data_IF_091850419812
#
_entry.id   IF_091850419812
#
_cell.length_a   1.000
_cell.length_b   1.000
_cell.length_c   1.000
_cell.angle_alpha   90.00
_cell.angle_beta   90.00
_cell.angle_gamma   90.00
#
_symmetry.space_group_name_H-M   'P 1'
#
loop_
_entity.id
_entity.type
_entity.pdbx_description
1 polymer ?
#
# COMPACT_ATOMS: atom_id res chain seq x y z
N UNK A 1 64.00 8.97 1.46
CA UNK A 1 63.01 7.03 1.45
C UNK A 1 61.81 7.81 1.95
N UNK A 2 60.94 7.40 1.12
CA UNK A 2 59.34 7.04 1.99
C UNK A 2 59.00 6.20 2.72
N UNK A 3 58.21 6.11 4.09
CA UNK A 3 58.03 5.40 5.31
C UNK A 3 56.75 5.74 5.63
N UNK A 4 56.37 4.46 6.65
CA UNK A 4 55.49 4.84 7.54
C UNK A 4 54.07 5.48 6.66
N UNK A 5 53.65 5.35 5.78
CA UNK A 5 52.64 5.50 5.04
C UNK A 5 51.50 4.83 5.44
N UNK A 6 50.38 5.55 6.41
CA UNK A 6 49.00 5.18 6.80
C UNK A 6 48.02 5.89 5.80
N UNK A 7 46.81 5.10 5.95
CA UNK A 7 45.61 5.30 4.78
C UNK A 7 44.72 5.58 5.89
N UNK A 8 43.51 6.20 5.17
CA UNK A 8 42.31 6.41 6.25
C UNK A 8 40.95 5.89 5.49
N UNK A 9 39.70 5.75 6.42
CA UNK A 9 38.71 5.52 5.75
C UNK A 9 37.89 6.29 6.63
N UNK A 10 36.68 6.77 5.19
CA UNK A 10 35.67 7.48 5.72
C UNK A 10 34.41 6.78 5.47
N UNK A 11 33.23 7.04 6.18
CA UNK A 11 31.66 7.01 5.81
C UNK A 11 31.18 7.87 5.23
N UNK A 12 30.33 8.21 4.51
CA UNK A 12 29.70 9.47 3.87
C UNK A 12 28.40 9.33 5.51
N UNK A 13 28.49 11.29 5.81
CA UNK A 13 27.62 11.46 6.51
C UNK A 13 26.35 11.50 5.72
N UNK A 14 25.45 11.86 6.85
CA UNK A 14 23.78 12.33 6.06
C UNK A 14 23.96 13.73 5.44
N UNK A 15 22.88 13.61 4.57
CA UNK A 15 22.67 15.14 3.90
C UNK A 15 22.52 15.80 4.76
N UNK A 16 23.09 16.80 4.76
CA UNK A 16 22.90 18.13 6.02
C UNK A 16 23.85 17.78 7.17
N UNK A 17 24.38 17.38 7.21
CA UNK A 17 25.31 17.10 8.63
C UNK A 17 26.95 17.44 8.16
N UNK A 18 27.68 17.05 9.16
CA UNK A 18 29.04 18.19 9.32
C UNK A 18 29.92 16.98 8.52
N UNK A 19 30.96 17.63 7.43
CA UNK A 19 32.17 17.12 7.01
C UNK A 19 32.64 15.89 7.75
N UNK A 20 32.62 14.94 6.98
CA UNK A 20 33.78 13.70 7.65
C UNK A 20 35.19 13.91 7.11
N UNK A 21 36.15 14.06 8.18
CA UNK A 21 37.31 14.29 8.39
C UNK A 21 38.38 13.07 8.85
N UNK A 22 39.35 12.87 8.01
CA UNK A 22 40.12 11.75 8.36
C UNK A 22 41.32 12.34 7.83
N UNK A 23 42.64 11.94 8.56
CA UNK A 23 43.99 11.84 8.40
C UNK A 23 45.34 10.56 7.71
N UNK A 24 45.58 10.97 6.95
CA UNK A 24 46.49 9.76 6.56
C UNK A 24 48.37 10.58 7.12
N UNK A 25 49.25 9.32 6.48
CA UNK A 25 50.38 9.94 6.93
C UNK A 25 51.57 9.52 6.26
N UNK A 26 52.60 9.75 6.11
CA UNK A 26 54.10 8.99 5.90
C UNK A 26 55.21 10.26 6.49
N UNK A 27 56.47 9.15 6.68
CA UNK A 27 57.77 9.95 6.87
C UNK A 27 58.30 9.84 5.94
N UNK A 28 59.68 11.24 5.23
CA UNK A 28 60.62 11.33 4.45
C UNK A 28 62.10 11.39 4.93
N UNK A 29 62.54 10.56 5.26
CA UNK A 29 63.68 10.45 5.32
C UNK A 29 65.16 10.97 4.25
N UNK A 30 65.80 11.97 4.33
CA UNK A 30 66.08 13.25 3.28
C UNK A 30 67.66 12.48 3.09
N UNK A 31 67.77 11.43 3.72
CA UNK A 31 69.03 10.97 3.14
C UNK A 31 70.40 11.53 3.12
N UNK A 32 71.06 11.92 2.17
CA UNK A 32 72.60 12.44 1.54
C UNK A 32 71.80 14.18 1.38
N UNK A 33 70.94 14.21 0.63
CA UNK A 33 70.48 15.67 0.63
C UNK A 33 69.24 16.56 0.68
N UNK A 34 69.41 17.66 1.47
CA UNK A 34 68.25 18.01 1.66
C UNK A 34 67.21 18.53 1.20
N UNK A 35 65.92 18.03 2.13
CA UNK A 35 64.41 18.03 1.03
C UNK A 35 64.01 19.37 0.70
N UNK A 36 63.63 19.80 -0.79
CA UNK A 36 62.87 21.05 -1.04
C UNK A 36 61.55 21.45 -0.70
N UNK A 37 61.33 22.03 0.87
CA UNK A 37 60.05 22.33 0.90
C UNK A 37 58.97 22.40 0.26
N UNK A 38 58.94 23.41 -0.87
CA UNK A 38 58.33 23.76 -1.68
C UNK A 38 57.76 22.87 -2.63
N UNK A 39 58.14 21.30 -2.89
CA UNK A 39 58.43 20.60 -3.46
C UNK A 39 57.45 19.68 -3.38
N UNK A 40 57.02 19.42 -2.23
CA UNK A 40 55.51 18.69 -1.22
C UNK A 40 54.54 18.75 -1.92
N UNK A 41 53.62 18.02 -3.10
CA UNK A 41 52.70 18.45 -3.39
C UNK A 41 51.31 17.14 -3.90
N UNK A 42 50.57 17.15 -4.03
CA UNK A 42 50.07 16.38 -4.35
C UNK A 42 50.39 15.98 -6.11
N UNK A 43 50.61 14.67 -6.97
CA UNK A 43 50.80 14.52 -8.10
C UNK A 43 49.30 14.37 -8.88
N UNK A 44 48.57 15.85 -9.35
CA UNK A 44 47.62 16.29 -10.08
C UNK A 44 47.56 15.08 -11.00
N UNK A 45 48.50 15.10 -11.76
CA UNK A 45 48.15 14.50 -13.47
C UNK A 45 48.31 12.70 -12.94
N UNK A 46 48.63 12.19 -11.76
CA UNK A 46 48.49 10.89 -11.51
C UNK A 46 47.35 10.58 -10.65
N UNK A 47 47.05 11.14 -9.99
CA UNK A 47 45.36 11.68 -9.42
C UNK A 47 44.29 11.54 -10.35
N UNK A 48 44.24 12.47 -11.29
CA UNK A 48 43.39 12.95 -13.07
C UNK A 48 43.35 11.77 -13.62
N UNK A 49 44.59 11.41 -13.69
CA UNK A 49 44.58 9.81 -14.84
C UNK A 49 43.81 8.65 -14.20
N UNK A 50 43.93 8.64 -12.66
CA UNK A 50 43.62 7.36 -11.70
C UNK A 50 41.83 7.43 -11.12
N UNK A 51 41.21 8.79 -11.35
CA UNK A 51 40.00 9.11 -10.60
C UNK A 51 39.41 10.19 -11.34
N UNK A 52 39.72 10.62 -12.36
CA UNK A 52 38.92 11.65 -13.04
C UNK A 52 38.19 10.84 -14.05
N UNK A 53 37.00 10.99 -13.92
CA UNK A 53 35.50 10.29 -14.57
C UNK A 53 34.90 8.69 -14.14
N UNK A 54 35.93 8.09 -12.64
CA UNK A 54 35.51 7.22 -12.25
C UNK A 54 34.69 7.23 -11.34
N UNK A 55 34.41 8.36 -10.37
CA UNK A 55 33.22 8.59 -9.60
C UNK A 55 32.58 9.36 -10.11
N UNK A 56 31.02 9.59 -9.33
CA UNK A 56 30.05 10.44 -9.52
C UNK A 56 29.42 11.09 -8.23
N UNK A 57 29.02 12.21 -8.41
CA UNK A 57 28.03 12.51 -7.31
C UNK A 57 26.49 12.76 -7.67
N UNK A 58 25.43 11.91 -7.35
CA UNK A 58 24.14 12.42 -7.69
C UNK A 58 24.22 12.33 -9.21
N UNK A 59 24.95 11.30 -9.83
CA UNK A 59 24.83 11.08 -11.11
C UNK A 59 25.86 12.30 -12.22
N UNK A 60 26.44 13.14 -11.50
CA UNK A 60 26.96 14.36 -11.58
C UNK A 60 28.53 13.86 -11.81
N UNK A 61 29.37 13.82 -12.43
CA UNK A 61 30.53 13.27 -12.60
C UNK A 61 31.87 13.76 -11.92
N UNK A 62 32.45 13.78 -10.83
CA UNK A 62 33.67 14.47 -10.25
C UNK A 62 35.22 14.29 -10.87
N UNK A 63 35.40 15.52 -10.80
CA UNK A 63 37.02 15.68 -11.41
C UNK A 63 38.05 16.06 -10.02
N UNK A 64 39.09 16.02 -10.47
CA UNK A 64 40.23 16.74 -9.36
C UNK A 64 41.00 17.83 -9.74
N UNK A 65 41.24 18.60 -9.06
CA UNK A 65 42.15 20.33 -9.42
C UNK A 65 42.80 20.39 -8.44
N UNK A 66 43.90 21.57 -8.43
CA UNK A 66 44.50 21.86 -7.23
C UNK A 66 44.18 23.35 -6.85
N UNK A 67 43.90 24.10 -5.94
CA UNK A 67 43.24 25.48 -4.87
C UNK A 67 44.68 25.84 -5.51
N UNK A 68 44.75 27.55 -5.22
CA UNK A 68 45.67 28.46 -5.51
C UNK A 68 46.50 27.60 -4.36
N UNK A 69 46.18 27.43 -3.41
CA UNK A 69 46.97 26.74 -1.86
C UNK A 69 48.15 25.41 -2.19
N UNK A 70 47.70 24.81 -3.49
CA UNK A 70 47.57 23.71 -3.53
C UNK A 70 47.19 22.32 -2.82
N UNK A 71 46.02 22.47 -2.27
CA UNK A 71 45.07 21.75 -1.87
C UNK A 71 44.61 21.20 -2.85
N UNK A 72 44.54 19.95 -2.84
CA UNK A 72 43.70 18.86 -3.94
C UNK A 72 41.88 19.00 -3.38
N UNK A 73 41.38 19.17 -4.68
CA UNK A 73 39.96 19.25 -4.16
C UNK A 73 38.83 18.49 -5.38
N UNK A 74 37.81 17.76 -4.79
CA UNK A 74 37.29 16.86 -6.15
C UNK A 74 35.46 17.94 -6.16
N UNK A 75 35.39 17.63 -7.21
CA UNK A 75 34.71 18.80 -7.64
C UNK A 75 33.46 18.22 -8.49
N UNK A 76 32.51 17.69 -8.12
CA UNK A 76 31.48 17.39 -9.15
C UNK A 76 31.35 18.69 -10.55
N UNK A 77 30.67 18.20 -11.31
CA UNK A 77 30.08 18.84 -12.72
C UNK A 77 29.33 19.52 -12.53
N UNK A 78 28.12 19.58 -11.63
CA UNK A 78 27.57 20.71 -11.02
C UNK A 78 27.77 21.75 -9.91
N UNK A 79 29.19 21.59 -9.64
CA UNK A 79 30.18 22.64 -8.98
C UNK A 79 29.88 22.36 -7.28
N UNK A 80 29.80 21.59 -7.13
CA UNK A 80 29.75 21.22 -5.70
C UNK A 80 31.42 20.50 -5.25
N UNK A 81 31.43 21.09 -4.22
CA UNK A 81 32.89 20.11 -3.88
C UNK A 81 31.98 19.37 -2.86
N UNK A 82 33.07 17.85 -3.66
CA UNK A 82 32.80 16.43 -2.93
C UNK A 82 33.68 16.53 -1.58
N UNK A 83 35.26 16.74 -1.77
CA UNK A 83 36.04 16.20 -1.19
C UNK A 83 37.05 17.15 -1.46
N UNK A 84 37.88 17.61 -0.11
CA UNK A 84 39.37 18.17 -0.13
C UNK A 84 40.55 17.52 0.57
N UNK A 85 41.82 17.64 0.18
CA UNK A 85 42.93 17.02 0.95
C UNK A 85 44.14 17.82 1.22
N UNK A 86 43.95 18.28 2.17
CA UNK A 86 45.65 19.13 2.74
C UNK A 86 46.50 18.33 3.06
N UNK A 87 47.49 18.95 2.73
CA UNK A 87 48.94 18.73 3.18
C UNK A 87 49.17 19.33 4.21
N UNK A 88 49.59 19.09 5.42
CA UNK A 88 50.40 19.77 6.82
C UNK A 88 52.02 18.62 6.46
N UNK A 89 52.97 19.64 6.91
CA UNK A 89 54.46 19.15 6.87
C UNK A 89 54.75 19.68 8.28
N UNK A 90 55.73 18.62 8.67
CA UNK A 90 56.73 19.11 10.01
C UNK A 90 57.94 19.04 9.79
N UNK A 91 58.86 19.31 9.91
CA UNK A 91 60.18 19.35 10.05
C UNK A 91 60.86 18.73 10.84
N UNK A 92 61.66 17.79 10.93
CA UNK A 92 62.09 17.03 12.07
C UNK A 92 64.01 17.02 12.19
N UNK A 93 64.56 17.84 11.99
CA UNK A 93 65.91 18.05 11.88
C UNK A 93 66.51 17.50 10.16
N UNK A 94 65.42 17.58 9.44
CA UNK A 94 65.61 17.25 7.68
C UNK A 94 64.52 16.11 7.21
N UNK A 95 64.63 15.60 8.31
CA UNK A 95 63.50 14.52 7.86
C UNK A 95 62.31 15.12 8.42
N UNK A 96 60.89 14.63 7.22
CA UNK A 96 59.76 15.01 7.31
C UNK A 96 58.98 14.18 8.09
N UNK A 97 57.61 14.57 8.71
CA UNK A 97 56.22 13.84 8.87
C UNK A 97 55.50 14.64 8.33
N UNK A 98 54.65 13.87 7.33
CA UNK A 98 53.98 14.84 6.83
C UNK A 98 52.14 14.12 6.90
N UNK A 99 51.28 15.15 7.07
CA UNK A 99 49.87 14.70 7.34
C UNK A 99 49.04 15.23 6.41
N UNK A 100 48.09 14.40 5.77
CA UNK A 100 47.13 14.38 5.01
C UNK A 100 45.99 14.68 5.56
N UNK A 101 45.47 16.10 5.62
CA UNK A 101 44.11 15.89 6.12
C UNK A 101 42.84 15.59 5.05
N UNK A 102 41.93 15.09 5.07
CA UNK A 102 41.12 14.91 3.89
C UNK A 102 39.65 14.80 4.56
N UNK A 103 38.68 15.95 3.80
CA UNK A 103 37.65 16.31 4.63
C UNK A 103 36.69 15.78 3.54
N UNK A 104 35.23 15.12 3.67
CA UNK A 104 34.42 14.88 2.39
C UNK A 104 33.55 15.45 3.08
N UNK A 105 32.94 16.70 2.20
CA UNK A 105 31.84 17.14 2.02
C UNK A 105 30.42 16.75 1.55
N UNK A 106 30.50 15.75 0.67
CA UNK A 106 29.24 15.57 0.05
C UNK A 106 29.50 14.27 -0.48
N UNK A 107 28.82 13.16 -0.98
CA UNK A 107 28.60 12.01 -1.37
C UNK A 107 28.93 11.86 -2.68
N UNK A 108 29.59 10.07 -2.76
CA UNK A 108 30.09 9.83 -4.21
C UNK A 108 29.21 8.29 -3.98
N UNK A 109 28.74 8.64 -5.20
CA UNK A 109 27.74 7.24 -5.72
C UNK A 109 28.97 6.59 -5.87
N UNK A 110 28.24 5.04 -5.26
CA UNK A 110 29.34 3.85 -4.15
C UNK A 110 28.72 2.96 -6.12
N UNK A 111 28.04 3.13 -6.66
CA UNK A 111 27.45 2.32 -7.90
C UNK A 111 27.38 1.03 -7.28
N UNK A 112 26.76 0.28 -6.32
CA UNK A 112 26.15 -1.20 -5.87
C UNK A 112 27.77 -1.53 -5.57
N UNK A 113 28.60 -0.68 -4.75
CA UNK A 113 29.65 -0.96 -3.76
C UNK A 113 29.85 -0.42 -2.71
N UNK A 114 29.83 -0.94 -1.35
CA UNK A 114 29.73 -0.37 -0.07
C UNK A 114 30.95 0.75 0.40
N UNK A 115 32.28 0.26 -0.66
CA UNK A 115 33.08 1.37 -0.56
C UNK A 115 33.99 1.52 -1.93
N UNK A 116 34.28 2.78 -1.93
CA UNK A 116 35.14 3.14 -3.00
C UNK A 116 36.65 3.77 -2.50
N UNK A 117 37.97 3.24 -3.29
CA UNK A 117 39.06 3.63 -3.18
C UNK A 117 39.69 4.46 -3.97
N UNK A 118 40.08 5.73 -3.35
CA UNK A 118 40.78 7.07 -4.16
C UNK A 118 42.13 7.30 -3.37
N UNK A 119 43.25 6.59 -3.93
CA UNK A 119 44.64 6.76 -3.70
C UNK A 119 45.00 7.69 -4.05
N UNK A 120 45.50 8.72 -3.00
CA UNK A 120 45.91 9.95 -3.13
C UNK A 120 47.57 10.01 -3.33
N UNK A 121 47.81 10.51 -4.89
CA UNK A 121 49.29 10.41 -4.93
C UNK A 121 50.10 11.76 -4.90
N UNK A 122 51.14 11.60 -3.89
CA UNK A 122 51.74 12.79 -3.53
C UNK A 122 53.41 12.10 -3.90
N UNK A 123 53.91 13.94 -4.33
CA UNK A 123 55.30 13.42 -5.34
C UNK A 123 55.71 14.60 -4.32
N UNK A 124 57.43 14.51 -4.52
CA UNK A 124 58.50 15.41 -3.62
C UNK A 124 59.76 14.92 -4.41
N UNK A 125 60.70 16.26 -4.05
CA UNK A 125 62.11 16.20 -4.85
C UNK A 125 63.06 16.95 -3.76
N UNK A 126 64.36 16.22 -3.37
CA UNK A 126 65.41 17.15 -2.83
C UNK A 126 65.73 17.89 -3.80
N UNK A 127 66.68 19.05 -3.20
CA UNK A 127 67.89 19.89 -4.00
C UNK A 127 68.29 19.77 -5.09
N UNK A 128 69.21 18.54 -5.03
CA UNK A 128 69.83 18.54 -6.57
C UNK A 128 68.82 17.69 -7.79
N UNK A 129 67.65 17.51 -7.04
CA UNK A 129 66.74 17.19 -8.12
C UNK A 129 66.19 15.60 -8.03
N UNK A 130 66.08 14.08 -7.18
CA UNK A 130 66.00 13.03 -7.22
C UNK A 130 64.56 13.15 -6.36
N UNK A 131 63.39 12.50 -6.96
CA UNK A 131 62.05 12.51 -7.54
C UNK A 131 61.90 11.17 -6.54
N UNK A 132 60.97 11.32 -5.84
CA UNK A 132 59.92 10.22 -4.76
C UNK A 132 58.68 10.38 -4.53
N UNK A 133 57.88 9.43 -4.97
CA UNK A 133 56.11 9.40 -5.01
C UNK A 133 55.73 8.06 -4.06
N UNK A 134 54.90 8.91 -3.21
CA UNK A 134 54.35 7.62 -2.68
C UNK A 134 52.56 7.84 -2.84
N UNK A 135 51.48 6.71 -2.26
CA UNK A 135 50.02 6.65 -2.47
C UNK A 135 49.18 6.66 -1.13
N UNK A 136 48.89 7.46 -1.24
CA UNK A 136 47.90 7.34 0.47
C UNK A 136 46.91 6.81 0.45
N UNK A 137 46.30 5.97 0.97
CA UNK A 137 45.38 4.53 0.58
C UNK A 137 44.21 5.38 1.39
N UNK A 138 42.80 5.87 0.56
CA UNK A 138 41.49 6.27 1.19
C UNK A 138 40.59 5.47 0.57
N UNK A 139 39.94 5.08 1.75
CA UNK A 139 38.61 4.16 1.43
C UNK A 139 37.90 5.14 2.07
N UNK A 140 36.58 5.16 0.60
CA UNK A 140 35.43 6.20 1.29
C UNK A 140 34.06 4.84 1.22
N UNK A 141 33.21 5.13 2.11
CA UNK A 141 32.50 3.73 2.09
C UNK A 141 31.30 4.44 2.66
N UNK A 142 30.03 3.30 2.11
CA UNK A 142 28.87 3.96 1.96
C UNK A 142 28.12 4.01 2.90
N UNK A 143 27.31 5.36 2.88
CA UNK A 143 26.82 6.06 4.51
C UNK A 143 25.23 5.14 4.77
N UNK A 144 24.20 5.58 4.73
CA UNK A 144 23.06 5.62 5.40
C UNK A 144 21.94 5.94 4.02
N UNK A 145 21.33 4.70 4.11
CA UNK A 145 20.07 4.80 3.50
C UNK A 145 19.00 6.15 3.36
N UNK A 146 18.06 6.29 2.50
CA UNK A 146 17.16 7.45 2.70
C UNK A 146 16.00 6.35 4.14
N UNK A 147 15.67 7.21 4.91
CA UNK A 147 14.21 7.14 5.56
C UNK A 147 12.97 7.11 5.24
N UNK A 148 11.83 6.25 5.44
CA UNK A 148 10.33 6.82 5.35
C UNK A 148 9.90 7.43 6.86
N UNK A 149 9.53 8.41 6.71
CA UNK A 149 8.70 8.92 8.10
C UNK A 149 7.27 9.05 7.88
N UNK A 150 6.63 8.26 8.60
CA UNK A 150 5.21 8.49 7.85
C UNK A 150 4.46 10.03 8.79
N UNK A 151 3.43 10.84 8.30
CA UNK A 151 3.50 11.39 8.89
C UNK A 151 1.37 11.42 8.97
N UNK A 152 0.50 12.58 8.51
CA UNK A 152 -0.91 12.28 8.75
C UNK A 152 -1.46 11.66 7.89
N UNK A 153 -2.30 10.39 8.23
CA UNK A 153 -2.81 9.37 7.70
C UNK A 153 -3.97 9.83 6.57
N UNK A 154 -4.97 8.81 5.79
CA UNK A 154 -6.21 9.44 5.45
C UNK A 154 -7.02 8.59 6.03
N UNK A 155 -8.28 9.08 6.58
CA UNK A 155 -9.14 7.98 7.19
C UNK A 155 -10.60 8.91 6.32
N UNK A 156 -11.28 7.31 5.34
CA UNK A 156 -12.76 7.76 4.76
C UNK A 156 -14.13 6.89 5.08
N UNK A 157 -15.01 7.29 5.08
CA UNK A 157 -16.09 6.11 5.27
C UNK A 157 -16.89 5.89 4.79
N UNK A 158 -17.10 4.61 4.45
CA UNK A 158 -18.05 4.21 3.19
C UNK A 158 -19.84 4.47 3.31
N UNK A 159 -20.16 4.65 4.47
CA UNK A 159 -21.14 5.29 4.55
C UNK A 159 -21.70 6.81 4.11
N UNK A 160 -20.55 7.51 3.71
CA UNK A 160 -20.84 8.68 2.80
C UNK A 160 -20.32 8.18 1.35
N UNK A 161 -19.96 7.33 0.94
CA UNK A 161 -21.08 7.00 -0.69
C UNK A 161 -21.90 7.14 -1.06
N UNK A 162 -22.14 7.60 -1.74
CA UNK A 162 -23.77 7.75 -2.49
C UNK A 162 -24.00 7.31 -3.88
N UNK A 163 -23.01 6.42 -4.72
CA UNK A 163 -23.31 6.36 -5.76
C UNK A 163 -22.60 7.15 -6.94
N UNK A 164 -22.82 8.64 -6.38
CA UNK A 164 -22.52 9.66 -7.15
C UNK A 164 -21.36 10.43 -7.52
N UNK A 165 -20.97 10.42 -6.29
CA UNK A 165 -19.38 11.39 -5.84
C UNK A 165 -18.58 10.48 -5.04
N UNK A 166 -17.50 10.44 -5.34
CA UNK A 166 -15.91 9.57 -4.76
C UNK A 166 -15.79 10.36 -3.34
N UNK A 167 -14.95 10.14 -2.55
CA UNK A 167 -14.39 9.87 -1.55
C UNK A 167 -13.46 10.42 -1.55
N UNK A 168 -12.87 11.62 -0.99
CA UNK A 168 -11.11 11.90 -0.71
C UNK A 168 -10.59 12.67 0.06
N UNK A 169 -9.24 12.57 0.44
CA UNK A 169 -8.19 12.44 1.77
C UNK A 169 -7.55 12.72 1.06
N UNK A 170 -6.67 13.40 1.80
CA UNK A 170 -4.90 14.05 1.80
C UNK A 170 -4.48 13.44 3.30
N UNK A 171 -3.34 12.70 2.83
CA UNK A 171 -2.49 12.74 3.76
C UNK A 171 -0.90 13.33 3.17
N UNK A 172 0.08 13.22 4.52
CA UNK A 172 1.32 13.51 4.36
C UNK A 172 2.42 12.68 4.48
N UNK A 173 3.49 12.28 4.05
CA UNK A 173 4.84 11.97 4.80
C UNK A 173 6.09 12.19 4.44
N UNK A 174 7.02 12.11 5.05
CA UNK A 174 8.49 12.74 4.65
C UNK A 174 9.77 11.96 4.57
N UNK A 175 10.23 12.18 3.39
CA UNK A 175 11.82 11.29 3.19
C UNK A 175 12.90 11.80 3.42
N UNK A 176 13.69 11.61 4.36
CA UNK A 176 14.72 12.13 4.57
C UNK A 176 15.78 11.06 3.64
N UNK A 177 16.65 11.72 3.49
CA UNK A 177 17.78 11.42 2.52
C UNK A 177 19.03 10.62 2.99
N UNK A 178 18.86 10.14 3.66
CA UNK A 178 20.24 9.53 4.59
C UNK A 178 21.27 10.54 3.75
N UNK A 179 22.12 9.04 3.45
CA UNK A 179 23.62 9.77 3.07
C UNK A 179 23.78 10.49 1.79
N UNK A 180 22.94 9.89 0.66
CA UNK A 180 22.88 9.91 -0.59
C UNK A 180 21.48 11.16 -0.83
N UNK A 181 21.11 11.60 -1.89
CA UNK A 181 19.92 12.52 -2.05
C UNK A 181 18.76 11.34 -2.55
N UNK A 182 17.97 11.16 -2.08
CA UNK A 182 16.65 10.75 -2.98
C UNK A 182 16.50 10.95 -4.07
N UNK A 183 16.46 9.94 -5.20
CA UNK A 183 16.42 10.05 -6.74
C UNK A 183 15.12 9.85 -7.12
N UNK A 184 14.01 8.54 -6.23
CA UNK A 184 13.13 7.78 -6.80
C UNK A 184 12.30 7.82 -6.10
N UNK A 185 11.15 8.14 -5.90
CA UNK A 185 9.98 7.84 -4.97
C UNK A 185 8.82 7.53 -6.02
N UNK A 186 8.17 6.12 -5.47
CA UNK A 186 7.72 4.90 -6.22
C UNK A 186 6.48 4.28 -5.81
N UNK A 187 5.60 3.76 -6.24
CA UNK A 187 4.93 2.45 -5.38
C UNK A 187 5.72 1.53 -5.76
N UNK A 188 5.83 0.87 -4.41
CA UNK A 188 6.07 -0.59 -4.91
C UNK A 188 5.18 -1.80 -5.60
N UNK A 189 5.68 -2.67 -6.28
CA UNK A 189 5.33 -3.53 -6.68
C UNK A 189 3.74 -4.24 -6.69
N UNK A 190 3.34 -4.20 -7.48
CA UNK A 190 1.92 -4.38 -6.94
C UNK A 190 1.01 -5.43 -6.96
N UNK A 191 2.48 -6.79 -7.06
CA UNK A 191 2.31 -7.81 -6.23
C UNK A 191 2.28 -7.77 -4.59
N UNK A 192 3.13 -6.48 -4.10
CA UNK A 192 3.31 -6.32 -1.91
C UNK A 192 1.85 -5.06 -1.92
N UNK A 193 1.03 -4.50 -2.67
CA UNK A 193 0.27 -4.42 -2.59
C UNK A 193 -1.12 -4.75 -1.66
N UNK A 194 -1.78 -3.95 -0.49
CA UNK A 194 -2.77 -4.97 -0.11
C UNK A 194 -4.02 -5.60 -0.83
N UNK A 195 -3.88 -6.98 -0.30
CA UNK A 195 -5.03 -7.25 -1.01
C UNK A 195 -6.35 -7.06 -0.50
N UNK A 196 -7.46 -6.49 -1.65
CA UNK A 196 -8.83 -6.03 -0.88
C UNK A 196 -10.21 -6.69 -1.99
N UNK A 197 -10.84 -6.58 -1.89
CA UNK A 197 -12.34 -7.04 -2.30
C UNK A 197 -13.01 -5.50 -2.41
N UNK A 198 -14.20 -5.42 -3.64
CA UNK A 198 -14.75 -4.57 -3.98
C UNK A 198 -15.86 -5.26 -4.69
N UNK A 199 -16.96 -4.53 -4.50
CA UNK A 199 -18.16 -5.63 -5.51
C UNK A 199 -18.29 -6.55 -5.36
N UNK A 200 -18.04 -7.35 -4.35
CA UNK A 200 -17.74 -9.39 -4.45
C UNK A 200 -16.46 -9.31 -4.94
N UNK A 201 -15.85 -8.76 -5.53
CA UNK A 201 -14.73 -9.43 -6.42
C UNK A 201 -13.01 -8.96 -5.96
N UNK A 202 -12.33 -9.44 -6.20
CA UNK A 202 -10.85 -9.27 -5.67
C UNK A 202 -10.71 -8.01 -6.74
N UNK A 203 -10.14 -7.29 -5.95
CA UNK A 203 -9.81 -5.69 -6.73
C UNK A 203 -8.11 -5.65 -7.30
N UNK A 204 -7.48 -5.55 -8.33
CA UNK A 204 -6.37 -5.34 -9.48
C UNK A 204 -5.88 -3.77 -8.92
N UNK A 205 -4.16 -4.04 -9.35
CA UNK A 205 -3.81 -2.96 -9.69
C UNK A 205 -3.39 -2.71 -10.46
N UNK A 206 -3.25 -1.22 -10.80
CA UNK A 206 -2.29 -0.62 -12.30
C UNK A 206 -1.76 0.67 -12.11
N UNK A 207 -0.38 0.60 -12.28
CA UNK A 207 0.40 1.65 -12.08
C UNK A 207 0.30 2.27 -13.49
N UNK A 208 -0.19 4.01 -13.12
CA UNK A 208 -0.33 4.74 -14.41
C UNK A 208 0.69 5.81 -14.05
N UNK A 209 1.42 6.98 -15.14
CA UNK A 209 2.24 7.47 -14.95
C UNK A 209 2.25 8.71 -14.07
N UNK A 210 2.70 9.28 -13.46
CA UNK A 210 1.95 10.45 -11.99
C UNK A 210 2.49 11.39 -12.04
N UNK A 211 3.42 12.14 -11.22
CA UNK A 211 3.88 13.41 -11.13
C UNK A 211 5.09 13.40 -11.18
N UNK A 212 5.23 14.22 -12.65
CA UNK A 212 6.33 13.96 -14.05
C UNK A 212 8.13 14.38 -12.98
N UNK A 213 7.66 15.66 -12.00
CA UNK A 213 8.61 16.25 -11.13
C UNK A 213 9.03 15.26 -10.30
N UNK A 214 8.44 14.02 -9.85
CA UNK A 214 9.18 13.00 -9.25
C UNK A 214 9.57 11.69 -10.02
N UNK A 215 10.69 11.55 -9.90
CA UNK A 215 11.40 10.28 -10.94
C UNK A 215 10.69 9.26 -10.22
N UNK A 216 10.14 8.20 -11.51
CA UNK A 216 9.39 6.73 -10.96
C UNK A 216 7.86 7.37 -10.51
N UNK A 217 7.58 8.32 -10.06
CA UNK A 217 6.53 8.56 -9.61
C UNK A 217 5.34 7.68 -10.38
N UNK A 218 3.93 7.55 -9.92
CA UNK A 218 2.79 6.50 -10.84
C UNK A 218 1.94 6.64 -9.89
N UNK A 219 0.80 6.88 -9.98
CA UNK A 219 -0.89 7.01 -9.56
C UNK A 219 -0.80 5.22 -9.68
N UNK A 220 -1.47 4.97 -8.37
CA UNK A 220 -1.80 3.74 -8.32
C UNK A 220 -3.24 4.01 -8.14
N UNK A 221 -3.78 2.75 -9.02
CA UNK A 221 -5.47 2.97 -9.68
C UNK A 221 -5.79 1.19 -9.22
N UNK A 222 -6.92 0.84 -8.56
CA UNK A 222 -7.17 -0.12 -8.10
C UNK A 222 -8.99 -0.25 -8.95
N UNK A 223 -8.71 -1.30 -9.44
CA UNK A 223 -10.01 -1.33 -10.34
C UNK A 223 -10.48 -3.10 -10.08
N UNK A 224 -11.65 -3.61 -10.63
CA UNK A 224 -12.39 -4.79 -10.66
C UNK A 224 -12.94 -4.52 -11.84
N UNK A 225 -13.52 -5.82 -12.70
CA UNK A 225 -14.00 -6.35 -13.94
C UNK A 225 -15.58 -7.02 -13.38
N UNK A 226 -16.38 -5.99 -13.25
CA UNK A 226 -17.80 -7.01 -13.26
C UNK A 226 -18.54 -6.43 -14.84
N UNK A 227 -19.13 -8.09 -15.01
CA UNK A 227 -19.61 -8.81 -16.45
C UNK A 227 -18.67 -8.63 -17.64
N UNK A 228 -17.01 -8.25 -17.52
CA UNK A 228 -16.42 -7.86 -18.71
C UNK A 228 -16.29 -6.30 -18.84
N UNK A 229 -16.91 -5.13 -17.71
CA UNK A 229 -16.70 -4.03 -17.99
C UNK A 229 -15.75 -3.62 -16.56
N UNK A 230 -14.80 -2.45 -16.65
CA UNK A 230 -13.63 -2.12 -15.47
C UNK A 230 -14.47 -1.41 -14.62
N UNK A 231 -14.38 -1.42 -13.52
CA UNK A 231 -14.95 -0.19 -12.87
C UNK A 231 -13.58 0.21 -11.78
N UNK A 232 -13.41 1.66 -11.73
CA UNK A 232 -12.39 1.83 -11.02
C UNK A 232 -13.10 2.03 -9.56
N UNK A 233 -12.25 1.61 -8.45
CA UNK A 233 -12.60 1.13 -7.28
C UNK A 233 -11.91 2.50 -6.29
N UNK A 234 -10.71 2.88 -6.21
CA UNK A 234 -9.61 3.66 -5.28
C UNK A 234 -8.06 4.30 -6.54
N UNK A 235 -7.99 5.30 -6.38
CA UNK A 235 -7.02 5.76 -6.51
C UNK A 235 -5.92 6.53 -5.61
N UNK A 236 -4.56 6.31 -5.62
CA UNK A 236 -3.92 6.49 -4.74
C UNK A 236 -2.56 6.99 -5.81
N UNK A 237 -2.33 8.39 -5.42
CA UNK A 237 -1.62 9.53 -5.85
C UNK A 237 -0.87 10.33 -5.13
N UNK A 238 0.73 10.15 -5.33
CA UNK A 238 1.82 11.03 -4.47
C UNK A 238 2.11 12.24 -5.48
N UNK A 239 2.14 13.50 -4.65
CA UNK A 239 2.46 14.63 -5.39
C UNK A 239 3.52 15.25 -3.56
N UNK A 240 4.40 15.99 -4.65
CA UNK A 240 5.80 16.51 -3.78
C UNK A 240 7.18 16.68 -4.46
N UNK A 241 8.50 17.32 -4.15
CA UNK A 241 9.20 17.00 -5.08
C UNK A 241 10.71 17.15 -3.97
N UNK A 242 11.72 16.24 -5.25
CA UNK A 242 13.07 15.88 -4.89
C UNK A 242 13.57 17.45 -4.98
N UNK A 243 13.50 18.29 -3.82
CA UNK A 243 14.24 19.91 -4.33
C UNK A 243 14.86 19.58 -2.95
N UNK A 244 15.11 19.42 -2.02
CA UNK A 244 15.86 19.13 -0.60
C UNK A 244 16.97 18.12 -0.77
N UNK A 245 18.38 19.09 -0.07
CA UNK A 245 19.18 17.57 0.03
C UNK A 245 18.90 16.39 1.10
N UNK A 246 18.41 17.09 2.11
CA UNK A 246 18.61 16.29 3.24
C UNK A 246 17.00 15.71 3.82
N UNK A 247 16.06 16.22 3.25
CA UNK A 247 14.77 16.15 3.52
C UNK A 247 13.53 16.61 2.56
N UNK A 248 12.43 15.58 2.47
CA UNK A 248 11.71 15.75 1.26
C UNK A 248 10.45 15.55 1.69
N UNK A 249 9.14 16.99 1.22
CA UNK A 249 7.84 16.65 1.82
C UNK A 249 7.22 16.04 0.74
N UNK A 250 6.12 14.97 1.03
CA UNK A 250 5.42 14.84 0.21
C UNK A 250 4.02 14.36 0.16
N UNK A 251 2.75 15.27 0.10
CA UNK A 251 1.36 14.70 0.06
C UNK A 251 0.80 13.49 -0.61
N UNK A 252 -0.01 12.71 -0.56
CA UNK A 252 -0.71 11.61 -1.11
C UNK A 252 -2.17 12.03 -0.85
N UNK A 253 -2.47 11.33 -2.16
CA UNK A 253 -4.31 12.00 -2.38
C UNK A 253 -4.55 10.43 -2.30
N UNK A 254 -5.73 10.41 -1.79
CA UNK A 254 -6.32 9.11 -2.12
C UNK A 254 -8.06 9.69 -2.13
N UNK A 255 -8.78 8.63 -3.35
CA UNK A 255 -10.01 9.05 -3.92
C UNK A 255 -10.59 7.71 -3.56
N UNK A 256 -11.67 7.47 -3.25
CA UNK A 256 -12.62 5.70 -3.08
C UNK A 256 -13.77 6.61 -3.87
N UNK A 257 -13.85 5.21 -5.13
CA UNK A 257 -14.92 5.50 -6.24
C UNK A 257 -16.33 4.14 -5.20
N UNK A 258 -15.70 3.39 -5.15
CA UNK A 258 -16.43 1.86 -4.75
C UNK A 258 -15.98 1.29 -2.82
N UNK A 259 -16.99 1.08 -2.46
CA UNK A 259 -16.43 -0.33 -1.13
C UNK A 259 -15.33 -0.80 -1.13
N UNK A 260 -14.58 -1.13 -0.15
CA UNK A 260 -12.89 -1.62 -0.22
C UNK A 260 -13.37 -2.42 1.24
N UNK A 261 -13.47 -3.61 0.97
CA UNK A 261 -13.05 -4.34 2.19
C UNK A 261 -12.09 -5.54 2.06
N UNK A 262 -11.18 -5.53 3.50
CA UNK A 262 -10.06 -6.60 3.81
C UNK A 262 -11.36 -8.17 4.81
N UNK A 263 -11.01 -9.19 4.21
CA UNK A 263 -11.60 -9.92 5.32
C UNK A 263 -12.08 -9.87 6.47
N UNK A 264 -13.14 -9.75 6.88
CA UNK A 264 -13.73 -9.60 8.24
C UNK A 264 -13.02 -8.54 9.02
N UNK A 265 -14.13 -7.18 9.60
CA UNK A 265 -13.51 -5.81 10.48
C UNK A 265 -14.51 -4.76 10.18
N UNK A 266 -14.33 -4.20 11.36
CA UNK A 266 -15.08 -2.80 11.02
C UNK A 266 -14.73 -1.22 10.31
N UNK A 267 -13.47 -1.82 9.94
CA UNK A 267 -12.56 -0.47 9.30
C UNK A 267 -11.33 -1.50 8.37
N UNK A 268 -11.22 -1.14 7.34
CA UNK A 268 -10.19 -1.87 6.27
C UNK A 268 -9.55 -0.88 6.16
N UNK A 269 -7.79 -1.08 7.31
CA UNK A 269 -6.51 -0.37 7.24
C UNK A 269 -6.04 -0.71 5.64
N UNK A 270 -5.18 0.06 4.64
CA UNK A 270 -4.81 0.29 3.22
C UNK A 270 -3.36 0.24 3.27
N UNK A 271 -2.49 -0.57 3.74
CA UNK A 271 -0.92 -0.28 3.53
C UNK A 271 -0.57 -0.41 2.74
N UNK A 272 -0.35 1.01 1.80
CA UNK A 272 -0.28 0.73 0.49
C UNK A 272 1.42 1.06 0.99
N UNK A 273 2.48 0.25 -0.19
CA UNK A 273 3.43 0.72 0.54
C UNK A 273 3.91 1.47 -1.14
N UNK A 274 5.03 2.21 -0.66
CA UNK A 274 5.75 2.92 -1.17
C UNK A 274 7.35 2.46 -1.32
N UNK A 275 8.16 2.65 -2.48
CA UNK A 275 9.91 2.43 -2.34
C UNK A 275 10.66 3.76 -2.82
N UNK A 276 11.71 3.82 -1.74
CA UNK A 276 12.52 5.53 -2.04
C UNK A 276 13.68 4.64 -2.12
N UNK A 277 14.13 5.62 -3.37
CA UNK A 277 15.62 5.50 -3.71
C UNK A 277 16.10 6.65 -3.71
N UNK A 278 17.73 6.05 -3.47
CA UNK A 278 18.37 7.42 -3.77
C UNK A 278 19.53 7.11 -4.92
N UNK A 279 20.51 7.90 -5.41
CA UNK A 279 21.19 8.67 -6.37
C UNK A 279 22.04 7.26 -6.94
N UNK A 280 22.65 6.62 -6.02
CA UNK A 280 23.68 5.70 -6.29
C UNK A 280 23.50 4.18 -6.34
N UNK A 281 21.48 4.21 -6.41
CA UNK A 281 21.46 2.80 -7.15
C UNK A 281 22.36 1.53 -7.41
N UNK A 282 22.36 0.73 -6.66
CA UNK A 282 23.19 -0.49 -7.15
C UNK A 282 22.43 -1.74 -6.52
N UNK A 283 23.04 -2.56 -6.38
CA UNK A 283 22.47 -4.44 -6.13
C UNK A 283 22.81 -4.06 -4.78
N UNK A 284 23.27 -3.00 -4.01
CA UNK A 284 23.51 -2.77 -2.33
C UNK A 284 22.27 -2.74 -2.09
N UNK A 285 21.96 -3.40 -0.36
CA UNK A 285 20.93 -3.05 0.85
C UNK A 285 21.13 -1.77 1.12
N UNK A 286 21.82 -1.19 0.88
CA UNK A 286 21.68 0.44 1.36
C UNK A 286 21.16 1.54 0.34
N UNK A 287 20.79 1.14 -0.61
CA UNK A 287 19.90 2.50 -1.40
C UNK A 287 18.87 2.68 -1.66
N UNK A 288 18.01 1.57 -0.71
CA UNK A 288 16.59 1.87 -0.73
C UNK A 288 16.08 1.67 0.47
N UNK A 289 14.80 2.51 0.42
CA UNK A 289 13.68 1.88 1.50
C UNK A 289 12.32 2.28 1.23
N UNK A 290 11.68 0.88 2.19
CA UNK A 290 9.93 0.86 2.04
C UNK A 290 9.46 1.50 3.48
N UNK A 291 8.42 2.45 2.90
CA UNK A 291 7.42 3.11 3.65
C UNK A 291 6.15 2.76 2.95
N UNK A 292 5.26 2.87 4.12
CA UNK A 292 3.68 2.68 4.23
C UNK A 292 3.13 3.82 4.50
N UNK A 293 1.93 3.71 3.67
CA UNK A 293 0.92 5.72 3.71
C UNK A 293 -0.31 4.25 4.61
N UNK A 294 -0.47 5.77 5.20
CA UNK A 294 -1.63 5.41 6.54
C UNK A 294 -3.08 5.64 5.81
N UNK A 295 -3.88 4.82 5.83
CA UNK A 295 -5.15 4.58 5.30
C UNK A 295 -5.72 3.64 5.67
N UNK A 296 -6.92 4.93 5.86
CA UNK A 296 -7.98 3.73 6.72
C UNK A 296 -9.34 3.83 6.35
N UNK A 297 -10.15 3.07 5.92
CA UNK A 297 -11.53 3.23 5.26
C UNK A 297 -12.72 2.72 6.03
N UNK A 298 -13.66 3.55 6.81
CA UNK A 298 -14.37 3.06 7.83
C UNK A 298 -15.94 2.26 6.73
N UNK A 299 -16.49 0.81 7.68
CA UNK A 299 -17.30 0.18 6.89
C UNK A 299 -19.03 0.90 6.45
N UNK A 300 -19.25 0.71 5.52
CA UNK A 300 -20.50 1.26 5.41
C UNK A 300 -21.87 1.13 6.09
N UNK A 301 -23.04 1.34 5.76
CA UNK A 301 -23.95 0.99 6.44
C UNK A 301 -24.75 -0.28 5.92
N UNK A 302 -25.42 -0.79 6.85
CA UNK A 302 -25.87 -2.10 6.37
C UNK A 302 -26.96 -2.46 5.41
N UNK A 303 -27.46 -2.92 4.44
CA UNK A 303 -28.41 -3.11 3.67
C UNK A 303 -29.94 -2.80 4.37
N UNK A 304 -30.90 -1.95 3.91
CA UNK A 304 -32.16 -1.42 4.68
C UNK A 304 -32.99 -2.93 3.82
N UNK A 305 -33.92 -2.99 4.86
CA UNK A 305 -35.10 -4.30 4.44
C UNK A 305 -36.49 -3.70 4.74
N UNK A 306 -37.36 -4.13 4.39
CA UNK A 306 -38.65 -3.70 4.33
C UNK A 306 -40.08 -4.81 4.00
N UNK A 307 -40.57 -5.24 4.26
CA UNK A 307 -41.44 -5.98 4.32
C UNK A 307 -43.47 -5.96 4.64
N UNK A 308 -44.49 -6.44 3.25
CA UNK A 308 -45.70 -5.90 3.19
C UNK A 308 -46.02 -6.97 3.49
N UNK A 309 -46.70 -6.90 5.01
CA UNK A 309 -47.57 -8.40 5.50
C UNK A 309 -48.72 -8.24 4.24
N UNK A 310 -48.80 -10.11 4.30
CA UNK A 310 -50.18 -10.71 3.84
C UNK A 310 -51.01 -11.39 4.07
N UNK A 311 -52.36 -11.20 4.12
CA UNK A 311 -53.41 -12.01 4.27
C UNK A 311 -54.00 -12.82 3.45
N UNK A 312 -54.26 -14.01 3.78
CA UNK A 312 -54.94 -15.13 3.42
C UNK A 312 -56.32 -15.28 4.14
N UNK A 313 -57.30 -15.79 3.40
CA UNK A 313 -58.53 -16.20 3.75
C UNK A 313 -58.57 -17.72 3.60
N UNK A 314 -58.98 -18.73 4.61
CA UNK A 314 -59.35 -20.35 4.24
C UNK A 314 -60.36 -20.37 3.37
N UNK A 315 -59.60 -21.09 2.46
CA UNK A 315 -60.50 -21.41 1.27
C UNK A 315 -61.66 -22.37 1.47
N UNK A 316 -62.40 -22.70 0.94
CA UNK A 316 -63.26 -24.19 0.66
C UNK A 316 -62.10 -24.85 -0.16
N UNK A 317 -61.36 -26.01 0.92
CA UNK A 317 -61.12 -27.40 0.85
C UNK A 317 -61.78 -28.35 0.67
N UNK A 318 -62.71 -28.30 -0.85
CA UNK A 318 -63.72 -29.61 -0.83
C UNK A 318 -63.57 -30.59 -2.23
N UNK A 319 -61.90 -30.00 -2.58
CA UNK A 319 -61.51 -31.32 -3.04
C UNK A 319 -61.95 -31.17 -4.53
N UNK A 320 -61.21 -30.35 -5.69
CA UNK A 320 -60.56 -30.70 -6.90
C UNK A 320 -60.33 -31.89 -7.24
N UNK A 321 -60.83 -32.58 -8.36
CA UNK A 321 -60.11 -34.09 -8.21
C UNK A 321 -59.08 -34.43 -8.51
N UNK A 322 -58.78 -35.68 -8.13
CA UNK A 322 -57.60 -35.82 -8.00
C UNK A 322 -56.26 -35.00 -9.20
N UNK A 323 -55.15 -34.87 -8.25
CA UNK A 323 -53.94 -33.55 -9.22
C UNK A 323 -54.66 -32.36 -9.40
N UNK A 324 -55.40 -31.54 -8.87
CA UNK A 324 -55.89 -29.90 -9.25
C UNK A 324 -55.42 -29.19 -8.54
N UNK A 325 -54.64 -28.16 -8.57
CA UNK A 325 -54.52 -27.07 -7.69
C UNK A 325 -55.49 -25.90 -7.54
N UNK A 326 -56.72 -26.39 -7.79
CA UNK A 326 -58.14 -25.33 -8.25
C UNK A 326 -58.23 -24.59 -6.62
N UNK A 327 -58.19 -25.55 -6.05
CA UNK A 327 -58.49 -25.01 -4.30
C UNK A 327 -57.59 -23.90 -3.25
N UNK A 328 -55.96 -24.27 -3.97
CA UNK A 328 -55.25 -23.67 -3.48
C UNK A 328 -55.44 -22.24 -2.90
N UNK A 329 -54.94 -21.79 -1.91
CA UNK A 329 -55.42 -20.29 -1.14
C UNK A 329 -54.13 -19.42 -2.00
N UNK A 330 -53.55 -18.52 -2.60
CA UNK A 330 -52.42 -18.20 -2.29
C UNK A 330 -52.60 -16.00 -2.16
N UNK A 331 -51.75 -15.67 -1.06
CA UNK A 331 -51.52 -14.33 -1.14
C UNK A 331 -49.65 -14.00 -1.67
N UNK A 332 -49.55 -12.74 -2.40
CA UNK A 332 -48.49 -12.18 -2.69
C UNK A 332 -48.00 -10.96 -1.63
N UNK A 333 -46.95 -10.80 -1.15
CA UNK A 333 -46.11 -9.51 -0.23
C UNK A 333 -45.27 -9.10 -0.94
N UNK A 334 -44.56 -8.01 -0.95
CA UNK A 334 -43.74 -7.45 -1.39
C UNK A 334 -42.56 -7.28 -0.22
N UNK A 335 -41.13 -7.41 -0.82
CA UNK A 335 -40.08 -7.63 -0.10
C UNK A 335 -38.92 -6.46 -0.73
N UNK A 336 -39.22 -5.21 -0.07
CA UNK A 336 -37.86 -4.45 -0.64
C UNK A 336 -36.81 -3.66 0.27
N UNK A 337 -35.70 -4.21 -0.50
CA UNK A 337 -34.28 -3.68 -0.51
C UNK A 337 -33.31 -2.72 -0.61
N UNK A 338 -32.82 -2.41 -0.36
CA UNK A 338 -31.43 -1.39 -0.45
C UNK A 338 -30.43 -1.38 0.23
N UNK A 339 -29.70 -1.57 -1.38
CA UNK A 339 -27.83 -2.09 -1.06
C UNK A 339 -27.34 -0.34 -0.59
N UNK A 340 -26.55 -0.44 0.16
CA UNK A 340 -26.01 0.85 1.07
C UNK A 340 -24.41 0.89 -0.13
N UNK A 341 -23.40 1.07 0.65
CA UNK A 341 -22.24 1.22 -0.40
C UNK A 341 -21.82 -0.49 -1.08
N UNK A 342 -22.47 -1.49 -0.41
CA UNK A 342 -22.27 -3.10 -1.03
C UNK A 342 -23.15 -3.46 -1.91
N UNK A 343 -23.04 -4.37 -2.65
CA UNK A 343 -23.93 -5.10 -3.62
C UNK A 343 -24.40 -6.29 -2.42
N UNK A 344 -25.57 -5.75 -2.51
CA UNK A 344 -26.35 -7.16 -2.01
C UNK A 344 -26.51 -8.91 -2.59
N UNK A 345 -25.43 -9.68 -2.64
CA UNK A 345 -24.99 -11.27 -2.70
C UNK A 345 -25.92 -12.22 -2.60
N UNK A 346 -27.09 -11.89 -1.28
CA UNK A 346 -27.35 -13.25 -1.19
C UNK A 346 -28.61 -12.77 -0.09
N UNK A 347 -30.11 -13.67 -0.77
CA UNK A 347 -31.43 -12.54 0.03
C UNK A 347 -32.00 -14.57 -0.12
N UNK A 348 -32.07 -14.75 1.60
CA UNK A 348 -32.99 -15.44 1.68
C UNK A 348 -34.08 -16.00 2.98
N UNK A 349 -34.88 -16.88 2.86
CA UNK A 349 -35.74 -16.99 4.39
C UNK A 349 -34.74 -18.09 4.69
N UNK A 350 -35.06 -17.48 6.03
CA UNK A 350 -34.50 -18.23 7.28
C UNK A 350 -35.36 -19.08 8.45
N UNK A 351 -36.51 -20.12 7.56
CA UNK A 351 -37.47 -20.66 8.27
C UNK A 351 -37.00 -21.77 9.09
N UNK A 352 -37.14 -22.00 10.13
CA UNK A 352 -36.90 -23.14 11.16
C UNK A 352 -37.87 -23.82 12.09
N UNK A 353 -37.99 -25.31 12.53
CA UNK A 353 -38.68 -25.92 13.26
C UNK A 353 -40.11 -25.93 13.24
N UNK A 354 -41.20 -25.66 14.21
CA UNK A 354 -42.12 -25.47 14.31
C UNK A 354 -43.18 -23.92 13.56
N UNK A 355 -43.78 -24.39 12.68
CA UNK A 355 -44.49 -23.02 11.88
C UNK A 355 -45.66 -22.55 13.23
N UNK A 356 -45.10 -21.57 13.62
CA UNK A 356 -45.70 -20.62 14.74
C UNK A 356 -46.31 -19.61 13.80
N UNK A 357 -48.14 -19.03 14.17
CA UNK A 357 -48.52 -18.12 14.52
C UNK A 357 -47.48 -16.34 15.14
N UNK A 358 -47.94 -15.27 15.18
CA UNK A 358 -47.50 -14.12 15.49
C UNK A 358 -47.42 -14.25 17.50
N UNK A 359 -48.28 -14.78 17.60
CA UNK A 359 -48.52 -15.24 18.94
C UNK A 359 -47.31 -16.01 19.41
N UNK A 360 -46.61 -16.72 18.75
CA UNK A 360 -46.33 -17.90 18.92
C UNK A 360 -46.63 -18.88 19.17
N UNK A 361 -47.74 -19.61 18.86
CA UNK A 361 -48.37 -20.30 19.08
C UNK A 361 -48.57 -21.72 17.76
N UNK A 362 -48.27 -22.48 18.25
CA UNK A 362 -48.37 -23.88 16.85
C UNK A 362 -49.59 -23.42 16.08
N UNK A 363 -49.23 -23.28 14.79
CA UNK A 363 -50.29 -23.92 13.39
C UNK A 363 -50.51 -25.10 13.34
N UNK A 364 -51.90 -25.83 13.44
CA UNK A 364 -51.86 -27.38 13.21
C UNK A 364 -52.70 -27.68 11.77
N UNK A 365 -52.93 -29.46 11.41
CA UNK A 365 -53.77 -29.43 10.61
C UNK A 365 -54.23 -30.59 10.91
N UNK A 366 -55.36 -30.76 11.53
CA UNK A 366 -56.49 -31.66 12.01
C UNK A 366 -55.65 -32.20 13.19
N UNK A 367 -54.86 -31.09 14.15
CA UNK A 367 -54.42 -30.93 15.25
C UNK A 367 -53.18 -31.19 14.85
N UNK A 368 -52.43 -32.40 14.25
CA UNK A 368 -51.17 -32.06 14.00
C UNK A 368 -50.40 -30.65 13.85
N UNK A 369 -48.92 -30.61 13.93
CA UNK A 369 -48.48 -29.82 14.34
C UNK A 369 -47.39 -29.90 12.54
N UNK A 370 -47.65 -28.19 12.27
CA UNK A 370 -46.91 -28.35 11.33
C UNK A 370 -45.25 -28.01 11.65
N UNK A 371 -43.92 -28.46 10.67
CA UNK A 371 -42.76 -28.10 10.75
C UNK A 371 -42.61 -27.63 9.11
N UNK A 372 -41.40 -26.31 9.59
CA UNK A 372 -40.69 -26.34 8.59
C UNK A 372 -39.96 -26.89 7.77
N UNK A 373 -39.48 -27.19 6.38
CA UNK A 373 -38.57 -27.81 5.55
C UNK A 373 -38.54 -26.78 4.48
N UNK A 374 -37.12 -26.97 4.39
CA UNK A 374 -36.18 -26.26 3.39
C UNK A 374 -36.70 -27.39 2.02
N UNK A 375 -37.39 -26.61 0.98
CA UNK A 375 -36.96 -27.00 -0.30
C UNK A 375 -35.81 -27.41 -0.74
N UNK A 376 -35.88 -28.97 -0.96
CA UNK A 376 -34.00 -28.95 -1.65
C UNK A 376 -33.81 -28.54 -3.06
N UNK A 377 -32.76 -27.82 -2.70
CA UNK A 377 -31.64 -26.61 -3.85
C UNK A 377 -33.05 -25.51 -4.13
N UNK A 378 -33.65 -25.21 -3.47
CA UNK A 378 -34.14 -23.75 -3.00
C UNK A 378 -33.03 -22.60 -2.89
N UNK A 379 -32.13 -23.12 -1.95
CA UNK A 379 -30.91 -22.20 -1.33
C UNK A 379 -31.70 -21.64 -0.52
N UNK A 380 -32.12 -21.06 -0.01
CA UNK A 380 -33.48 -20.39 1.02
C UNK A 380 -34.24 -19.74 0.77
N UNK A 381 -34.86 -19.90 -0.80
CA UNK A 381 -35.86 -19.30 -1.32
C UNK A 381 -37.13 -19.97 -1.41
N UNK A 382 -37.21 -21.44 -0.67
CA UNK A 382 -38.65 -21.89 -0.65
C UNK A 382 -38.89 -22.84 0.26
N UNK A 383 -39.56 -22.77 1.10
CA UNK A 383 -40.11 -23.83 2.51
C UNK A 383 -41.45 -23.92 2.54
N UNK A 384 -41.48 -25.33 3.10
CA UNK A 384 -43.03 -26.18 2.74
C UNK A 384 -43.05 -26.27 4.57
N UNK A 385 -44.59 -26.13 5.25
CA UNK A 385 -45.14 -26.53 6.31
C UNK A 385 -45.48 -27.90 6.00
N UNK A 386 -45.37 -29.04 6.71
CA UNK A 386 -45.56 -30.37 6.23
C UNK A 386 -45.88 -30.93 7.78
N UNK A 387 -47.14 -31.66 7.81
CA UNK A 387 -47.59 -32.45 9.28
C UNK A 387 -46.15 -33.78 9.37
N UNK A 388 -46.74 -34.08 10.95
CA UNK A 388 -45.65 -35.49 10.73
C UNK A 388 -46.18 -36.71 9.73
N UNK A 389 -47.38 -36.82 9.61
CA UNK A 389 -48.17 -37.63 8.14
C UNK A 389 -47.70 -37.46 7.14
N UNK A 390 -46.84 -36.54 6.56
CA UNK A 390 -46.20 -35.95 5.64
C UNK A 390 -47.45 -35.17 4.58
N UNK A 391 -48.17 -34.51 5.03
CA UNK A 391 -49.23 -33.63 4.09
C UNK A 391 -48.63 -32.35 4.38
N UNK A 392 -48.40 -31.98 3.22
CA UNK A 392 -47.98 -30.48 2.67
C UNK A 392 -49.12 -29.72 2.79
N UNK A 393 -49.63 -28.84 3.84
CA UNK A 393 -50.20 -27.51 4.40
C UNK A 393 -50.06 -26.43 3.53
N UNK A 394 -49.11 -25.65 3.52
CA UNK A 394 -48.27 -24.49 2.91
C UNK A 394 -47.31 -24.41 2.65
N UNK A 395 -47.05 -23.52 1.61
CA UNK A 395 -45.18 -22.96 1.03
C UNK A 395 -45.47 -21.62 0.98
N UNK A 396 -43.91 -21.05 1.22
CA UNK A 396 -43.52 -19.79 1.46
C UNK A 396 -42.20 -19.99 -0.20
N UNK A 397 -42.44 -19.29 -0.82
CA UNK A 397 -41.36 -19.05 -1.95
C UNK A 397 -41.03 -17.39 -2.61
N UNK A 398 -39.78 -17.17 -2.43
CA UNK A 398 -39.30 -16.22 -3.24
C UNK A 398 -39.24 -16.39 -4.69
N UNK A 399 -39.78 -16.45 -5.15
CA UNK A 399 -39.75 -16.84 -6.76
C UNK A 399 -38.66 -16.41 -7.81
N UNK A 400 -38.52 -14.51 -7.85
CA UNK A 400 -37.26 -14.07 -8.63
C UNK A 400 -36.79 -13.27 -6.92
N UNK A 401 -35.38 -14.18 -7.25
CA UNK A 401 -34.43 -13.64 -6.39
C UNK A 401 -33.65 -12.87 -7.35
N UNK A 402 -33.07 -11.81 -7.44
CA UNK A 402 -32.18 -11.64 -8.46
C UNK A 402 -30.47 -12.24 -7.60
N UNK A 403 -29.33 -12.53 -8.84
CA UNK A 403 -28.08 -12.90 -8.48
C UNK A 403 -27.26 -12.09 -7.94
N UNK A 404 -27.81 -10.45 -7.76
CA UNK A 404 -27.39 -9.44 -6.68
C UNK A 404 -28.12 -8.51 -7.00
N UNK A 405 -27.97 -7.25 -6.06
CA UNK A 405 -28.56 -6.00 -6.00
C UNK A 405 -27.33 -5.70 -5.91
N UNK A 406 -27.07 -3.99 -7.14
CA UNK A 406 -25.92 -3.83 -6.98
C UNK A 406 -25.73 -2.01 -6.10
N UNK A 407 -24.47 -1.97 -5.67
CA UNK A 407 -24.66 -0.86 -4.53
C UNK A 407 -25.59 0.70 -5.00
N UNK A 408 -26.13 1.11 -4.46
CA UNK A 408 -27.12 2.29 -4.09
C UNK A 408 -27.97 1.90 -5.28
N UNK A 409 -28.43 0.92 -4.92
CA UNK A 409 -29.70 0.80 -5.68
C UNK A 409 -31.07 -0.17 -4.43
N UNK A 410 -32.18 -0.43 -5.05
CA UNK A 410 -33.08 -0.98 -4.41
C UNK A 410 -33.57 -2.22 -5.54
N UNK A 411 -34.44 -2.87 -4.89
CA UNK A 411 -34.94 -4.38 -5.91
C UNK A 411 -36.01 -4.62 -4.70
N UNK A 412 -37.20 -4.40 -5.50
CA UNK A 412 -38.27 -4.90 -4.73
C UNK A 412 -38.56 -6.28 -5.20
N UNK A 413 -38.62 -7.34 -4.51
CA UNK A 413 -39.24 -9.36 -4.92
C UNK A 413 -40.57 -9.40 -4.43
N UNK A 414 -41.38 -9.95 -5.26
CA UNK A 414 -42.05 -10.64 -5.03
C UNK A 414 -42.23 -11.83 -4.27
N UNK A 415 -42.81 -12.19 -2.53
CA UNK A 415 -42.64 -13.04 -2.02
C UNK A 415 -44.69 -13.97 -2.05
N UNK A 416 -44.41 -15.33 -2.82
CA UNK A 416 -45.53 -15.90 -2.22
C UNK A 416 -45.77 -16.81 -1.14
N UNK A 417 -47.04 -16.07 -0.43
CA UNK A 417 -47.44 -17.56 0.47
C UNK A 417 -48.68 -18.36 -0.27
N UNK A 418 -48.86 -20.02 -0.03
CA UNK A 418 -49.98 -20.86 -0.53
C UNK A 418 -50.25 -21.47 0.54
N UNK A 419 -51.52 -21.64 0.58
CA UNK A 419 -52.22 -22.81 1.32
C UNK A 419 -53.10 -23.71 0.73
N UNK A 420 -52.44 -25.37 0.81
CA UNK A 420 -53.20 -26.36 0.07
C UNK A 420 -54.03 -26.78 1.02
N UNK A 421 -54.23 -26.91 2.29
CA UNK A 421 -55.42 -27.58 2.84
C UNK A 421 -55.70 -26.66 3.77
N UNK A 422 -57.09 -26.79 4.83
CA UNK A 422 -57.63 -25.87 5.74
C UNK A 422 -56.24 -26.35 7.17
N UNK A 423 -56.13 -24.79 7.48
CA UNK A 423 -55.49 -24.94 8.70
C UNK A 423 -56.22 -25.35 9.97
N UNK A 424 -55.29 -25.13 11.25
CA UNK A 424 -56.38 -25.26 12.67
C UNK A 424 -55.24 -24.10 12.92
N UNK A 425 -55.73 -22.45 12.90
CA UNK A 425 -55.50 -21.40 13.42
C UNK A 425 -56.08 -20.78 14.29
N UNK A 426 -56.88 -21.38 15.27
CA UNK A 426 -57.50 -20.54 16.63
C UNK A 426 -59.08 -20.10 16.09
N UNK A 427 -59.21 -19.22 16.99
CA UNK A 427 -60.83 -18.60 16.87
C UNK A 427 -61.31 -17.33 15.72
N UNK A 428 -59.77 -16.72 15.69
CA UNK A 428 -59.98 -16.19 14.49
C UNK A 428 -59.68 -16.61 12.97
N UNK A 429 -60.53 -15.77 11.94
CA UNK A 429 -60.14 -16.64 10.34
C UNK A 429 -59.32 -15.67 10.10
N UNK A 430 -57.82 -15.60 10.58
CA UNK A 430 -57.05 -14.74 10.32
C UNK A 430 -55.46 -14.97 10.81
N UNK A 431 -55.01 -15.89 9.91
CA UNK A 431 -53.48 -15.93 9.73
C UNK A 431 -52.22 -15.13 9.73
N UNK A 432 -52.26 -15.03 11.29
CA UNK A 432 -50.29 -14.11 10.64
C UNK A 432 -49.20 -14.78 10.63
N UNK A 433 -48.32 -14.81 10.10
CA UNK A 433 -47.54 -15.61 9.53
C UNK A 433 -45.99 -14.37 9.89
N UNK A 434 -44.73 -14.69 10.51
CA UNK A 434 -43.57 -13.84 10.53
C UNK A 434 -43.03 -14.36 9.56
N UNK A 435 -42.06 -13.90 8.59
CA UNK A 435 -41.58 -14.45 7.87
C UNK A 435 -40.21 -13.76 7.32
N UNK A 436 -39.53 -14.60 8.21
CA UNK A 436 -37.96 -14.71 8.86
C UNK A 436 -36.88 -14.35 7.28
N UNK A 437 -36.89 -12.84 6.83
CA UNK A 437 -35.68 -12.85 5.94
C UNK A 437 -34.25 -12.78 6.53
N UNK A 438 -33.56 -13.25 5.78
CA UNK A 438 -32.11 -12.69 5.86
C UNK A 438 -31.45 -12.14 4.56
N UNK A 439 -30.72 -11.06 4.66
CA UNK A 439 -30.13 -10.67 3.34
C UNK A 439 -28.46 -10.40 4.19
N UNK A 440 -27.57 -10.40 2.67
CA UNK A 440 -26.55 -10.34 2.93
C UNK A 440 -25.85 -9.94 1.74
N UNK A 441 -24.78 -8.90 1.98
CA UNK A 441 -23.71 -8.36 0.94
C UNK A 441 -22.51 -8.46 0.85
N UNK A 442 -22.13 -7.93 -0.08
CA UNK A 442 -20.65 -8.79 -0.48
C UNK A 442 -19.38 -8.44 0.11
N UNK A 443 -19.35 -7.99 1.65
CA UNK A 443 -18.59 -7.86 2.46
C UNK A 443 -19.20 -8.64 3.66
N UNK A 444 -19.85 -9.55 3.47
CA UNK A 444 -20.47 -10.16 4.45
C UNK A 444 -21.18 -10.02 5.92
N UNK A 445 -21.89 -8.46 5.75
CA UNK A 445 -22.89 -7.50 6.52
C UNK A 445 -24.07 -8.18 5.92
N UNK A 446 -24.75 -8.42 7.78
CA UNK A 446 -26.15 -9.09 7.63
C UNK A 446 -26.56 -8.52 8.09
N UNK A 447 -28.19 -8.30 7.21
CA UNK A 447 -29.08 -7.81 8.26
C UNK A 447 -30.62 -8.69 8.09
N UNK A 448 -31.28 -8.98 9.22
CA UNK A 448 -32.59 -9.42 9.55
C UNK A 448 -33.80 -8.61 9.93
N UNK A 449 -35.00 -9.30 9.05
CA UNK A 449 -36.22 -9.10 9.42
C UNK A 449 -37.36 -9.76 9.45
N UNK A 450 -38.12 -9.42 9.90
CA UNK A 450 -39.46 -10.46 10.05
C UNK A 450 -40.90 -9.96 10.12
#
# INVERSE_FOLDING_TARGET
MISAVTGTSLTEANQGDAAVVGNMSFTVNHGADALAPDSLRFDINAIQQSLDGKYSSHGSPVTFTLDANGDLMGTSADGREVLRAELDLVDNNGNWSVTAKVTLSGELDHQGSESLDLPLAITLTDKDGDRVSTQLPLTIKDGNAPGFVAGSGVSLDEGNLDGSSPLTGTGHFTVDAGSDRVSEVSFADIAEQPALTALGQSVKYELVDGDASIPGNQILKGYVEVNGVRVEVLQVEISGKLDNAASNDFDYKVTLFEGVHQTNGSSTELPFKVNVVDSDKGAGNNDTTSGTLNISVAEGDKPTLSLTGVTLNEGRFDGAGSNQTADDQQATGTLTITADSDPVVDVRLTLSGQVLDASGKAITHNGETLTWQEVPGSKGHSFQGVTASGTLVLSVTLPNVPGSIAAHSSATLDYQVRVHTNLDHGADDKLNLTLPVQVTDSDGSVITAS
#
